data_IF_995313308726
#
_entry.id   IF_995313308726
#
_cell.length_a   1.000
_cell.length_b   1.000
_cell.length_c   1.000
_cell.angle_alpha   90.00
_cell.angle_beta   90.00
_cell.angle_gamma   90.00
#
_symmetry.space_group_name_H-M   'P 1'
#
loop_
_entity.id
_entity.type
_entity.pdbx_description
1 polymer ?
#
# COMPACT_ATOMS: atom_id res chain seq x y z
N UNK A 1 -17.11 15.27 18.28
CA UNK A 1 -17.17 13.80 17.94
C UNK A 1 -16.15 13.10 18.00
N UNK A 2 -15.72 12.18 19.19
CA UNK A 2 -14.52 11.58 18.70
C UNK A 2 -14.11 10.82 17.27
N UNK A 3 -12.26 11.30 16.54
CA UNK A 3 -11.84 10.72 15.30
C UNK A 3 -10.74 11.06 15.56
N UNK A 4 -10.12 11.00 14.31
CA UNK A 4 -8.97 11.36 13.39
C UNK A 4 -9.03 13.03 13.28
N UNK A 5 -7.84 13.51 13.46
CA UNK A 5 -8.00 14.94 13.30
C UNK A 5 -7.62 14.99 11.67
N UNK A 6 -7.59 16.00 10.60
CA UNK A 6 -7.64 16.49 9.68
C UNK A 6 -6.06 16.20 8.97
N UNK A 7 -5.05 16.46 9.78
CA UNK A 7 -3.63 15.88 9.74
C UNK A 7 -3.63 14.82 9.37
N UNK A 8 -3.78 14.02 10.31
CA UNK A 8 -3.72 12.04 10.16
C UNK A 8 -4.75 11.76 8.98
N UNK A 9 -5.98 12.58 8.57
CA UNK A 9 -6.80 12.01 7.74
C UNK A 9 -5.86 12.52 6.30
N UNK A 10 -5.34 13.52 6.06
CA UNK A 10 -4.21 13.15 5.22
C UNK A 10 -3.14 12.80 4.91
N UNK A 11 -2.65 12.50 5.94
CA UNK A 11 -1.66 11.18 6.15
C UNK A 11 -1.96 9.79 5.63
N UNK A 12 -3.11 9.18 5.62
CA UNK A 12 -3.46 8.01 5.37
C UNK A 12 -4.46 8.08 4.28
N UNK A 13 -4.60 9.30 3.73
CA UNK A 13 -5.03 9.38 2.41
C UNK A 13 -4.72 9.46 0.82
N UNK A 14 -3.10 10.09 1.66
CA UNK A 14 -1.92 10.35 0.89
C UNK A 14 -1.38 8.94 1.28
N UNK A 15 -0.86 7.97 -0.32
CA UNK A 15 0.23 6.66 0.01
C UNK A 15 1.14 7.51 0.23
N UNK A 16 2.24 7.93 -0.19
CA UNK A 16 3.53 9.15 -0.37
C UNK A 16 3.45 10.02 0.99
N UNK A 17 2.48 10.18 0.97
CA UNK A 17 3.25 10.76 2.69
C UNK A 17 2.82 10.04 3.76
N UNK A 18 2.23 9.09 3.64
CA UNK A 18 1.55 7.61 4.96
C UNK A 18 3.02 7.06 5.04
N UNK A 19 3.59 6.61 3.51
CA UNK A 19 5.35 5.95 3.99
C UNK A 19 6.06 6.96 4.35
N UNK A 20 6.86 7.98 4.11
CA UNK A 20 7.31 8.67 4.35
C UNK A 20 7.22 9.26 5.78
N UNK A 21 6.06 9.30 6.32
CA UNK A 21 5.83 9.28 7.87
C UNK A 21 6.23 8.01 8.39
N UNK A 22 5.45 6.80 7.78
CA UNK A 22 6.10 5.70 8.69
C UNK A 22 7.90 5.51 8.36
N UNK A 23 8.46 5.60 7.10
CA UNK A 23 9.63 5.73 6.85
C UNK A 23 10.69 6.02 7.78
N UNK A 24 10.30 7.84 8.33
CA UNK A 24 10.80 8.61 9.12
C UNK A 24 10.74 7.83 10.74
N UNK A 25 10.53 7.12 10.74
CA UNK A 25 9.91 6.62 12.13
C UNK A 25 10.52 5.02 12.80
N UNK A 26 11.09 4.43 11.57
CA UNK A 26 11.85 3.41 10.67
C UNK A 26 10.83 1.91 11.21
N UNK A 27 9.69 2.57 10.72
CA UNK A 27 8.91 1.30 9.98
C UNK A 27 9.10 0.43 8.78
N UNK A 28 9.55 -0.90 8.97
CA UNK A 28 10.22 -1.51 7.71
C UNK A 28 8.66 -1.29 6.41
N UNK A 29 9.38 -0.57 5.28
CA UNK A 29 8.40 -0.80 4.37
C UNK A 29 8.81 -0.41 3.01
N UNK A 30 8.22 -1.00 1.87
CA UNK A 30 9.00 -1.53 0.82
C UNK A 30 9.80 0.03 0.10
N UNK A 31 10.95 0.08 -0.92
CA UNK A 31 11.17 1.06 -0.90
C UNK A 31 9.99 2.02 -2.29
N UNK A 32 10.03 3.28 -2.40
CA UNK A 32 8.97 4.06 -3.29
C UNK A 32 9.97 5.37 -3.35
N UNK A 33 8.88 6.11 -4.34
CA UNK A 33 9.25 7.29 -5.02
C UNK A 33 8.21 7.84 -5.98
N UNK A 34 8.06 9.31 -5.39
CA UNK A 34 7.39 10.31 -6.33
C UNK A 34 7.89 9.91 -7.93
N UNK A 35 7.35 9.95 -8.95
CA UNK A 35 7.17 9.86 -10.34
C UNK A 35 6.20 11.15 -11.44
N UNK A 36 6.99 12.17 -12.27
CA UNK A 36 6.52 13.54 -12.22
C UNK A 36 6.24 12.92 -14.05
N UNK A 37 7.13 12.08 -14.42
CA UNK A 37 7.13 11.99 -15.71
C UNK A 37 7.72 10.66 -16.02
N UNK A 38 7.56 9.88 -17.40
CA UNK A 38 7.99 8.44 -17.76
C UNK A 38 9.23 9.01 -18.09
N UNK A 39 9.81 9.85 -17.93
CA UNK A 39 11.55 10.05 -18.18
C UNK A 39 11.94 9.53 -16.83
N UNK A 40 11.20 10.06 -16.20
CA UNK A 40 11.78 9.48 -14.54
C UNK A 40 11.85 8.41 -14.06
N UNK A 41 10.11 7.86 -14.56
CA UNK A 41 10.09 5.93 -14.42
C UNK A 41 11.15 5.50 -15.12
N UNK A 42 11.46 5.80 -16.58
CA UNK A 42 12.64 4.64 -16.59
C UNK A 42 13.81 5.20 -16.41
N UNK A 43 14.02 6.26 -15.63
CA UNK A 43 15.56 6.28 -15.09
C UNK A 43 15.45 5.65 -13.48
N UNK A 44 14.35 5.36 -13.20
CA UNK A 44 13.84 4.40 -11.85
C UNK A 44 14.37 2.96 -12.30
N UNK A 45 13.42 2.68 -13.51
CA UNK A 45 13.50 1.46 -13.86
C UNK A 45 15.00 1.09 -14.20
N UNK A 46 15.97 1.63 -14.61
CA UNK A 46 17.47 1.38 -15.23
C UNK A 46 17.58 1.16 -13.75
N UNK A 47 17.40 1.92 -12.18
CA UNK A 47 18.51 2.02 -11.55
C UNK A 47 17.89 0.75 -10.48
N UNK A 48 16.52 0.40 -10.80
CA UNK A 48 15.97 -0.72 -9.62
C UNK A 48 15.93 -1.85 -10.37
N UNK A 49 15.69 -1.99 -11.71
CA UNK A 49 15.34 -3.57 -12.41
C UNK A 49 13.62 -3.73 -12.36
N UNK A 50 13.03 -4.60 -12.11
CA UNK A 50 11.94 -5.42 -12.37
C UNK A 50 11.49 -6.44 -11.55
N UNK A 51 10.45 -6.62 -10.82
CA UNK A 51 9.23 -5.67 -11.31
C UNK A 51 8.95 -4.75 -10.57
N UNK A 52 8.11 -4.16 -10.54
CA UNK A 52 7.82 -2.25 -9.61
C UNK A 52 6.50 -2.38 -10.00
N UNK A 53 5.87 -1.83 -8.52
CA UNK A 53 4.31 -1.32 -9.25
C UNK A 53 4.30 0.02 -8.92
N UNK A 54 3.58 1.15 -10.14
CA UNK A 54 3.28 2.16 -10.16
C UNK A 54 1.66 1.79 -9.77
N UNK A 55 1.25 3.16 -9.00
CA UNK A 55 -0.17 3.37 -8.05
C UNK A 55 0.02 4.97 -8.37
N UNK A 56 -1.54 5.07 -8.19
CA UNK A 56 -1.82 6.58 -7.56
C UNK A 56 -1.54 6.74 -6.27
N UNK A 57 -1.12 8.53 -5.95
CA UNK A 57 -1.03 8.20 -4.38
C UNK A 57 -2.13 8.60 -3.52
N UNK A 58 -3.54 8.68 -4.04
CA UNK A 58 -4.77 8.88 -3.29
C UNK A 58 -5.94 8.81 -4.01
N UNK A 59 -5.90 7.13 -4.59
CA UNK A 59 -6.84 6.45 -5.20
C UNK A 59 -7.07 5.13 -4.40
N UNK A 60 -8.04 4.59 -4.26
CA UNK A 60 -8.82 3.11 -3.74
C UNK A 60 -8.87 2.15 -4.09
N UNK A 61 -9.12 0.84 -3.63
CA UNK A 61 -9.58 -0.50 -4.26
C UNK A 61 -8.76 -1.07 -5.38
N UNK A 62 -7.33 -0.60 -5.27
CA UNK A 62 -6.89 -1.25 -6.64
C UNK A 62 -6.79 -0.17 -7.89
N UNK A 63 -7.62 0.98 -8.13
CA UNK A 63 -7.60 1.22 -9.36
C UNK A 63 -6.19 2.02 -9.28
N UNK A 64 -6.44 1.78 -11.06
CA UNK A 64 -4.92 2.13 -11.22
C UNK A 64 -3.13 2.07 -10.77
N UNK A 65 -3.55 0.58 -9.80
CA UNK A 65 -2.40 0.28 -9.91
C UNK A 65 -2.07 -1.16 -10.87
N UNK A 66 -0.64 -0.64 -11.12
CA UNK A 66 0.31 -1.65 -12.02
C UNK A 66 1.49 -2.41 -11.56
N UNK A 67 1.30 -3.40 -12.35
CA UNK A 67 2.82 -4.52 -12.14
C UNK A 67 3.59 -3.93 -13.57
N UNK A 68 4.64 -3.60 -13.37
CA UNK A 68 5.39 -2.97 -14.20
C UNK A 68 6.52 -4.27 -14.74
N UNK A 69 7.05 -4.94 -15.70
CA UNK A 69 7.52 -5.49 -16.10
C UNK A 69 8.26 -4.98 -17.71
N UNK A 70 8.97 -5.89 -17.78
CA UNK A 70 10.18 -5.45 -19.35
C UNK A 70 9.29 -5.43 -20.41
N UNK A 71 7.85 -5.84 -20.64
CA UNK A 71 7.08 -5.76 -21.77
C UNK A 71 6.13 -4.96 -21.84
N UNK A 72 5.66 -3.78 -20.89
CA UNK A 72 4.91 -2.91 -20.49
C UNK A 72 4.68 -1.65 -21.33
N UNK A 73 4.03 -1.03 -22.15
CA UNK A 73 4.20 -0.08 -22.35
C UNK A 73 4.24 1.26 -21.01
N UNK A 74 5.67 2.04 -20.77
CA UNK A 74 5.31 2.77 -19.60
C UNK A 74 4.86 4.12 -20.05
N UNK A 75 4.48 4.57 -21.41
CA UNK A 75 3.78 5.31 -21.23
C UNK A 75 2.54 5.54 -20.71
N UNK A 76 1.66 4.71 -21.79
CA UNK A 76 0.00 3.87 -21.22
C UNK A 76 0.31 3.47 -19.79
N UNK A 77 1.07 3.42 -19.08
CA UNK A 77 1.14 2.61 -17.59
C UNK A 77 1.02 4.10 -16.87
N UNK A 78 2.17 5.22 -17.05
CA UNK A 78 2.32 6.56 -16.43
C UNK A 78 0.84 6.75 -16.49
N UNK A 79 0.23 7.28 -17.99
CA UNK A 79 -0.94 8.15 -18.28
C UNK A 79 -2.24 7.39 -17.38
N UNK A 80 -2.19 6.14 -17.52
CA UNK A 80 -3.46 5.39 -16.95
C UNK A 80 -3.75 5.11 -15.40
N UNK A 81 -2.52 5.25 -15.06
CA UNK A 81 -2.23 5.29 -13.42
C UNK A 81 -2.50 6.75 -12.98
N UNK A 82 -1.88 7.55 -13.52
CA UNK A 82 -2.59 9.07 -13.22
C UNK A 82 -3.98 9.75 -13.39
N UNK A 83 -4.44 8.92 -14.60
CA UNK A 83 -6.04 9.45 -14.71
C UNK A 83 -7.38 8.74 -13.68
N UNK A 84 -6.19 7.66 -12.49
CA UNK A 84 -7.09 7.17 -11.19
C UNK A 84 -6.22 8.34 -10.01
N UNK A 85 -5.78 9.22 -10.15
CA UNK A 85 -5.30 10.10 -9.58
C UNK A 85 -6.27 11.40 -9.00
N UNK A 86 -6.69 11.80 -8.60
CA UNK A 86 -7.95 13.65 -7.74
C UNK A 86 -6.76 14.24 -7.98
N UNK A 87 -5.38 14.39 -7.53
CA UNK A 87 -4.36 14.99 -7.46
C UNK A 87 -3.50 15.02 -8.86
N UNK A 88 -3.54 14.15 -9.56
CA UNK A 88 -2.68 13.40 -10.31
C UNK A 88 -1.15 12.95 -9.94
N UNK A 89 -1.30 12.90 -8.64
CA UNK A 89 -0.04 12.15 -8.03
C UNK A 89 0.35 10.43 -8.41
N UNK A 90 1.59 10.76 -9.16
CA UNK A 90 2.13 8.88 -9.75
C UNK A 90 2.71 8.44 -8.43
N UNK A 91 3.37 7.56 -8.00
CA UNK A 91 3.93 6.90 -7.07
C UNK A 91 4.44 5.13 -7.48
N UNK A 92 5.73 5.00 -7.56
CA UNK A 92 6.27 3.85 -8.03
C UNK A 92 6.76 3.02 -6.91
N UNK A 93 6.93 1.74 -6.60
CA UNK A 93 7.18 1.20 -5.16
C UNK A 93 7.96 -0.64 -5.89
N UNK A 94 8.68 -0.67 -4.90
CA UNK A 94 9.25 -1.96 -5.42
C UNK A 94 7.55 -2.91 -4.99
N UNK A 95 8.19 -3.74 -6.06
CA UNK A 95 6.94 -5.26 -5.99
C UNK A 95 7.37 -5.93 -4.94
N UNK A 96 6.66 -6.29 -3.80
CA UNK A 96 7.13 -7.82 -2.53
C UNK A 96 6.63 -8.85 -3.18
N UNK A 97 7.55 -9.87 -3.31
CA UNK A 97 6.85 -11.04 -3.63
C UNK A 97 6.25 -12.15 -2.29
N UNK A 98 5.21 -12.65 -2.11
CA UNK A 98 5.20 -13.33 -0.69
C UNK A 98 3.51 -13.47 -0.23
N UNK A 99 3.10 -13.99 0.82
CA UNK A 99 2.02 -14.10 1.10
C UNK A 99 1.64 -11.99 1.64
N UNK A 100 0.19 -12.07 0.97
CA UNK A 100 -0.21 -10.66 1.45
C UNK A 100 -1.71 -10.96 2.75
N UNK A 101 -1.52 -10.05 3.45
CA UNK A 101 -2.60 -10.05 4.68
C UNK A 101 -3.00 -8.59 4.65
N UNK A 102 -4.17 -8.53 4.77
CA UNK A 102 -5.18 -7.84 5.28
C UNK A 102 -5.66 -7.55 6.92
N UNK A 103 -5.39 -6.36 7.07
CA UNK A 103 -5.75 -6.77 9.16
C UNK A 103 -7.45 -5.62 9.27
N UNK A 104 -7.99 -5.89 9.82
CA UNK A 104 -9.05 -5.22 10.47
C UNK A 104 -8.76 -4.62 12.20
N UNK A 105 -8.71 -3.25 11.92
CA UNK A 105 -8.38 -3.17 13.57
C UNK A 105 -9.53 -2.01 14.29
N UNK A 106 -9.46 -1.84 15.66
CA UNK A 106 -10.54 -0.67 15.80
C UNK A 106 -9.26 0.20 16.83
N UNK A 107 -9.57 0.93 17.31
CA UNK A 107 -8.32 1.95 17.70
C UNK A 107 -9.05 2.90 18.27
N UNK A 108 -9.21 2.79 19.70
CA UNK A 108 -9.69 3.38 21.19
C UNK A 108 -8.40 3.50 21.96
N UNK A 109 -8.75 5.27 22.24
CA UNK A 109 -7.86 5.61 23.71
C UNK A 109 -6.69 5.18 23.12
N UNK A 110 -5.79 5.17 22.26
CA UNK A 110 -4.42 4.46 22.06
C UNK A 110 -4.22 3.26 22.15
N UNK A 111 -5.50 2.41 22.32
CA UNK A 111 -5.24 1.09 22.66
C UNK A 111 -5.92 0.43 20.76
N UNK A 112 -4.98 -0.41 20.29
CA UNK A 112 -5.43 -1.20 18.84
C UNK A 112 -5.69 -2.39 19.71
N UNK A 113 -6.73 -2.80 18.47
CA UNK A 113 -7.63 -4.13 18.51
C UNK A 113 -7.90 -4.69 17.15
N UNK A 114 -6.44 -5.54 16.94
CA UNK A 114 -6.92 -5.88 15.22
C UNK A 114 -7.87 -7.22 15.89
N UNK A 115 -9.12 -6.71 14.80
CA UNK A 115 -10.45 -7.88 14.77
C UNK A 115 -9.83 -9.14 14.02
N UNK A 116 -9.93 -8.64 12.57
CA UNK A 116 -9.79 -9.13 10.99
C UNK A 116 -8.46 -9.44 10.62
N UNK A 117 -8.08 -10.68 10.49
CA UNK A 117 -6.74 -10.84 9.94
C UNK A 117 -7.42 -11.87 8.65
N UNK A 118 -7.05 -11.67 7.29
CA UNK A 118 -7.34 -12.30 5.93
C UNK A 118 -6.13 -12.31 5.46
N UNK A 119 -5.53 -13.57 4.61
CA UNK A 119 -5.01 -13.79 3.97
C UNK A 119 -5.45 -13.23 2.01
N UNK A 120 -4.71 -12.61 1.45
CA UNK A 120 -5.44 -12.29 0.44
C UNK A 120 -5.13 -13.24 -0.98
N UNK A 121 -5.75 -13.71 -1.66
CA UNK A 121 -5.55 -14.30 -2.79
C UNK A 121 -5.28 -13.37 -4.41
N UNK A 122 -4.27 -14.01 -4.88
CA UNK A 122 -3.72 -13.35 -6.07
C UNK A 122 -3.24 -14.81 -7.05
N UNK A 123 -4.14 -15.55 -7.38
CA UNK A 123 -3.85 -16.56 -7.74
C UNK A 123 -3.49 -16.35 -9.30
N UNK A 124 -4.03 -15.66 -9.98
CA UNK A 124 -4.18 -14.96 -11.67
C UNK A 124 -3.32 -14.03 -11.99
N UNK A 125 -2.26 -14.09 -11.09
CA UNK A 125 -1.95 -12.56 -11.30
C UNK A 125 -0.79 -12.52 -12.57
N UNK A 126 -0.44 -13.38 -12.69
CA UNK A 126 0.66 -13.59 -13.96
C UNK A 126 -0.35 -13.29 -14.99
N UNK A 127 -1.61 -13.84 -15.06
CA UNK A 127 -2.25 -14.65 -16.28
C UNK A 127 -3.44 -12.64 -16.50
N UNK A 128 -3.04 -11.86 -15.59
CA UNK A 128 -4.16 -10.82 -15.71
C UNK A 128 -3.38 -9.50 -15.83
N UNK A 129 -1.76 -9.80 -15.91
CA UNK A 129 -0.76 -8.82 -15.62
C UNK A 129 -0.80 -7.82 -16.88
N UNK A 130 -1.39 -6.59 -16.93
CA UNK A 130 0.07 -6.14 -15.61
C UNK A 130 -1.19 -5.66 -14.24
N UNK A 131 -2.18 -6.30 -14.20
CA UNK A 131 -3.33 -5.42 -13.15
C UNK A 131 -3.05 -6.89 -11.79
N UNK A 132 -2.82 -5.92 -10.79
CA UNK A 132 -3.05 -6.40 -9.55
C UNK A 132 -4.43 -6.73 -9.09
N UNK A 133 -4.85 -8.00 -8.95
CA UNK A 133 -6.52 -7.99 -8.99
C UNK A 133 -6.51 -9.22 -8.26
N UNK A 134 -7.14 -8.88 -6.96
CA UNK A 134 -7.61 -9.97 -5.53
C UNK A 134 -8.76 -10.86 -6.29
N UNK A 135 -8.31 -11.95 -6.13
CA UNK A 135 -9.75 -12.54 -6.41
C UNK A 135 -10.38 -13.74 -5.42
N UNK A 136 -10.52 -13.10 -4.34
CA UNK A 136 -10.69 -13.52 -2.52
C UNK A 136 -9.71 -13.80 -2.07
N UNK A 137 -10.02 -14.33 -1.09
CA UNK A 137 -9.18 -14.29 0.25
C UNK A 137 -9.67 -15.35 1.50
N UNK A 138 -9.17 -15.76 2.58
CA UNK A 138 -9.07 -16.41 3.79
C UNK A 138 -9.35 -15.85 4.57
N UNK A 139 -10.15 -15.76 5.39
CA UNK A 139 -10.55 -15.47 6.97
C UNK A 139 -10.84 -16.95 7.67
N UNK A 140 -10.43 -16.52 8.82
CA UNK A 140 -8.95 -16.03 9.28
C UNK A 140 -8.07 -16.90 8.43
N UNK A 141 -6.56 -15.79 8.35
CA UNK A 141 -5.92 -15.88 7.84
C UNK A 141 -4.90 -17.31 8.57
N UNK A 142 -4.42 -18.66 7.82
CA UNK A 142 -3.58 -19.02 8.24
C UNK A 142 -2.12 -18.85 8.31
N UNK A 143 -1.92 -18.36 9.64
CA UNK A 143 -0.69 -17.50 10.15
C UNK A 143 -0.13 -18.45 11.56
N UNK A 144 0.90 -18.56 11.73
CA UNK A 144 1.87 -18.61 13.37
C UNK A 144 1.40 -17.73 14.15
N UNK A 145 1.38 -17.94 15.71
CA UNK A 145 0.92 -16.65 16.37
C UNK A 145 2.11 -16.16 16.58
N UNK A 146 3.50 -16.22 16.32
CA UNK A 146 5.04 -15.56 16.33
C UNK A 146 4.45 -14.62 15.64
N UNK A 147 4.40 -14.96 13.65
CA UNK A 147 3.86 -14.19 12.70
C UNK A 147 2.69 -12.98 13.08
N UNK A 148 2.26 -13.52 13.69
CA UNK A 148 0.78 -12.63 13.83
C UNK A 148 0.83 -11.87 14.47
N UNK A 149 1.69 -12.16 16.11
CA UNK A 149 1.97 -11.48 16.95
C UNK A 149 2.59 -9.96 16.29
N UNK A 150 3.64 -10.41 15.67
CA UNK A 150 4.75 -9.46 14.90
C UNK A 150 4.27 -8.60 14.28
N UNK A 151 3.19 -8.64 13.31
CA UNK A 151 2.44 -7.78 12.53
C UNK A 151 1.11 -7.24 13.51
N UNK A 152 0.53 -7.69 14.47
CA UNK A 152 -0.42 -6.83 15.00
C UNK A 152 0.62 -5.90 16.39
N UNK A 153 1.73 -5.99 16.15
CA UNK A 153 2.92 -4.69 17.31
C UNK A 153 2.86 -3.75 15.76
N UNK A 154 3.30 -4.17 14.66
CA UNK A 154 3.84 -3.60 13.41
C UNK A 154 2.44 -2.59 13.50
N UNK A 155 1.25 -2.90 13.49
CA UNK A 155 -0.09 -2.18 12.91
C UNK A 155 -0.08 -1.26 14.09
N UNK A 156 0.19 -1.24 15.55
CA UNK A 156 -0.16 -0.69 16.42
C UNK A 156 0.72 0.56 16.41
N UNK A 157 2.24 0.18 16.53
CA UNK A 157 2.81 0.91 16.50
C UNK A 157 2.77 2.12 15.04
N UNK A 158 2.35 1.57 14.11
CA UNK A 158 2.08 2.55 12.78
C UNK A 158 1.04 3.48 13.29
N UNK A 159 0.13 3.09 13.21
CA UNK A 159 -1.59 3.47 13.67
C UNK A 159 -1.20 4.65 14.93
N UNK A 160 -0.16 4.23 15.76
CA UNK A 160 0.18 5.46 16.72
C UNK A 160 1.72 6.66 15.76
N UNK A 161 2.50 6.36 14.65
CA UNK A 161 3.19 7.31 14.68
C UNK A 161 2.00 8.24 13.34
N UNK A 162 1.11 7.46 12.72
CA UNK A 162 0.18 8.19 11.78
C UNK A 162 -0.54 9.22 13.10
N UNK A 163 -1.22 9.04 14.11
CA UNK A 163 -1.52 9.63 14.66
C UNK A 163 -3.40 9.12 14.67
N UNK A 164 -3.52 8.03 14.30
CA UNK A 164 -4.77 7.23 14.42
C UNK A 164 -5.77 6.95 15.66
N UNK A 165 -6.07 7.82 15.99
CA UNK A 165 -6.72 7.54 17.29
C UNK A 165 -8.55 7.61 17.20
N UNK A 166 -9.55 6.78 17.53
CA UNK A 166 -10.92 6.72 17.99
C UNK A 166 -11.09 6.35 16.92
N UNK A 167 -11.11 5.16 15.90
CA UNK A 167 -10.68 5.18 13.94
C UNK A 167 -10.79 3.64 14.18
N UNK A 168 -11.08 3.23 12.98
CA UNK A 168 -11.04 1.41 12.11
C UNK A 168 -10.23 1.88 11.18
N UNK A 169 -8.92 0.97 10.95
CA UNK A 169 -7.87 1.07 10.39
C UNK A 169 -8.22 -0.52 9.88
N UNK A 170 -7.59 -0.42 8.55
CA UNK A 170 -7.53 -1.22 7.55
C UNK A 170 -6.47 -1.27 6.61
#
# INVERSE_FOLDING_TARGET
>A
LPGITTETARKCSDKFLMKETLLAAGIPIPWFSLVKSVSELRSIISERGFPLVIKPVDSRGARGVIRITELLDLEWAFEYTKSFSPTSGVMVEEFLEGRQYSTESVIMDEKNITLGFAERNYEFLEELSPYIIENGGQQPAKIDKKELDSIVKLIEKSSQILGISNATSK
#
